data_IF_533815615583
#
_entry.id   IF_533815615583
#
_cell.length_a   1.000
_cell.length_b   1.000
_cell.length_c   1.000
_cell.angle_alpha   90.00
_cell.angle_beta   90.00
_cell.angle_gamma   90.00
#
_symmetry.space_group_name_H-M   'P 1'
#
loop_
_entity.id
_entity.type
_entity.pdbx_description
1 polymer ?
#
# COMPACT_ATOMS: atom_id res chain seq x y z
N UNK A 1 7.42 -42.95 -43.59
CA UNK A 1 6.83 -41.63 -42.76
C UNK A 1 5.84 -42.63 -41.81
N UNK A 2 6.04 -43.61 -40.52
CA UNK A 2 5.27 -43.88 -39.69
C UNK A 2 4.23 -42.95 -39.66
N UNK A 3 3.12 -42.96 -39.87
CA UNK A 3 1.73 -42.08 -38.69
C UNK A 3 1.34 -42.40 -37.72
N UNK A 4 2.11 -41.77 -36.97
CA UNK A 4 1.69 -42.72 -35.42
C UNK A 4 0.40 -41.75 -35.07
N UNK A 5 -0.50 -43.21 -35.30
CA UNK A 5 -2.04 -42.86 -34.54
C UNK A 5 -1.95 -42.09 -32.92
N UNK A 6 -2.38 -41.13 -32.82
CA UNK A 6 -2.74 -40.17 -31.89
C UNK A 6 -3.49 -41.12 -30.64
N UNK A 7 -2.71 -42.13 -30.01
CA UNK A 7 -3.73 -42.58 -29.10
C UNK A 7 -3.97 -41.61 -28.15
N UNK A 8 -5.29 -41.24 -27.77
CA UNK A 8 -6.18 -40.82 -26.01
C UNK A 8 -4.83 -41.12 -25.08
N UNK A 9 -4.65 -42.08 -25.03
CA UNK A 9 -3.64 -42.50 -23.92
C UNK A 9 -2.21 -41.38 -24.17
N UNK A 10 -1.43 -41.38 -25.45
CA UNK A 10 -0.57 -40.56 -25.50
C UNK A 10 -0.69 -38.95 -25.43
N UNK A 11 -1.72 -38.63 -26.16
CA UNK A 11 -2.33 -37.48 -25.98
C UNK A 11 -2.18 -37.13 -24.01
N UNK A 12 -2.69 -37.85 -23.24
CA UNK A 12 -3.22 -37.37 -21.56
C UNK A 12 -1.18 -37.26 -21.71
N UNK A 13 -0.80 -38.38 -21.62
CA UNK A 13 1.02 -38.54 -21.25
C UNK A 13 1.28 -37.13 -21.44
N UNK A 14 1.76 -36.92 -23.05
CA UNK A 14 2.11 -35.36 -23.15
C UNK A 14 1.95 -34.29 -22.49
N UNK A 15 0.37 -34.28 -22.59
CA UNK A 15 0.04 -32.69 -21.97
C UNK A 15 0.15 -33.22 -20.49
N UNK A 16 0.34 -34.05 -19.45
CA UNK A 16 0.51 -34.12 -18.31
C UNK A 16 2.00 -34.30 -18.26
N UNK A 17 3.02 -34.77 -19.02
CA UNK A 17 4.61 -34.37 -18.91
C UNK A 17 5.14 -32.41 -19.44
N UNK A 18 4.06 -31.76 -20.48
CA UNK A 18 4.14 -30.67 -20.33
C UNK A 18 3.99 -29.61 -19.23
N UNK A 19 3.31 -30.23 -18.43
CA UNK A 19 2.50 -29.27 -17.78
C UNK A 19 3.54 -29.78 -16.52
N UNK A 20 4.09 -30.64 -15.97
CA UNK A 20 4.97 -31.10 -14.87
C UNK A 20 5.72 -30.37 -15.45
N UNK A 21 6.53 -30.33 -16.31
CA UNK A 21 7.80 -29.36 -16.90
C UNK A 21 7.41 -28.11 -17.02
N UNK A 22 6.65 -27.91 -16.99
CA UNK A 22 6.29 -26.37 -17.42
C UNK A 22 6.02 -25.24 -15.20
N UNK A 23 5.08 -26.32 -14.63
CA UNK A 23 4.74 -26.08 -13.29
C UNK A 23 5.98 -26.00 -12.45
N UNK A 24 7.05 -27.46 -13.31
CA UNK A 24 8.24 -27.18 -11.74
C UNK A 24 9.26 -26.23 -12.75
N UNK A 25 9.40 -25.51 -14.06
CA UNK A 25 10.29 -24.44 -14.19
C UNK A 25 9.52 -23.47 -13.64
N UNK A 26 8.32 -22.88 -14.09
CA UNK A 26 7.62 -21.73 -13.02
C UNK A 26 8.41 -21.73 -11.54
N UNK A 27 7.57 -23.10 -10.41
CA UNK A 27 8.14 -22.44 -9.35
C UNK A 27 9.75 -22.54 -8.85
N UNK A 28 10.50 -23.23 -9.61
CA UNK A 28 11.62 -23.17 -9.96
C UNK A 28 12.23 -21.63 -9.76
N UNK A 29 11.97 -21.16 -10.96
CA UNK A 29 11.86 -19.27 -11.23
C UNK A 29 11.61 -19.12 -9.89
N UNK A 30 10.24 -18.78 -9.55
CA UNK A 30 9.73 -18.39 -8.43
C UNK A 30 10.40 -18.27 -7.10
N UNK A 31 11.34 -19.59 -7.12
CA UNK A 31 11.69 -19.94 -5.83
C UNK A 31 13.30 -18.85 -5.54
N UNK A 32 13.88 -18.83 -6.74
CA UNK A 32 14.88 -17.94 -6.71
C UNK A 32 14.95 -16.76 -6.85
N UNK A 33 13.75 -16.36 -7.58
CA UNK A 33 13.64 -14.90 -7.39
C UNK A 33 12.89 -14.20 -6.62
N UNK A 34 12.27 -14.88 -5.59
CA UNK A 34 11.51 -14.66 -4.46
C UNK A 34 12.11 -13.56 -3.51
N UNK A 35 13.42 -14.15 -3.19
CA UNK A 35 14.26 -13.35 -2.55
C UNK A 35 15.18 -12.16 -2.58
N UNK A 36 15.63 -12.15 -4.00
CA UNK A 36 15.80 -11.02 -4.28
C UNK A 36 14.77 -9.85 -4.54
N UNK A 37 13.38 -10.37 -4.94
CA UNK A 37 12.61 -9.04 -5.06
C UNK A 37 12.26 -8.62 -4.02
N UNK A 38 12.12 -9.21 -2.77
CA UNK A 38 11.67 -9.11 -1.89
C UNK A 38 12.65 -8.35 -0.88
N UNK A 39 13.94 -8.30 -1.22
CA UNK A 39 15.21 -7.25 -0.46
C UNK A 39 15.21 -6.29 -1.42
N UNK A 40 14.78 -6.38 -2.34
CA UNK A 40 15.02 -4.60 -3.30
C UNK A 40 13.61 -3.84 -3.21
N UNK A 41 12.39 -4.47 -2.47
CA UNK A 41 11.10 -4.01 -1.90
C UNK A 41 11.57 -3.09 -0.57
N UNK A 42 12.74 -4.18 -0.15
CA UNK A 42 12.60 -3.66 1.62
C UNK A 42 13.52 -2.62 1.20
N UNK A 43 14.86 -2.16 0.18
CA UNK A 43 15.71 -1.57 0.21
C UNK A 43 15.09 -0.17 -0.84
N UNK A 44 13.94 -0.70 -2.01
CA UNK A 44 13.35 0.60 -2.17
C UNK A 44 12.54 1.32 -1.44
N UNK A 45 12.15 0.57 -0.12
CA UNK A 45 10.85 1.38 1.11
C UNK A 45 11.95 1.95 2.03
N UNK A 46 12.77 1.46 2.06
CA UNK A 46 14.14 2.23 2.95
C UNK A 46 14.46 3.72 1.94
N UNK A 47 14.96 3.71 1.22
CA UNK A 47 15.18 4.77 0.15
C UNK A 47 14.11 5.61 0.41
N UNK A 48 12.99 5.10 -0.09
CA UNK A 48 11.59 5.91 0.23
C UNK A 48 11.47 6.77 1.25
N UNK A 49 11.85 5.94 2.69
CA UNK A 49 11.38 6.48 3.63
C UNK A 49 12.53 7.52 3.93
N UNK A 50 13.62 7.48 3.28
CA UNK A 50 14.85 8.52 3.51
C UNK A 50 14.60 9.24 2.83
N UNK A 51 13.83 9.70 1.51
CA UNK A 51 13.67 10.67 0.48
C UNK A 51 12.44 11.79 0.84
N UNK A 52 11.65 11.31 1.78
CA UNK A 52 10.39 11.65 2.10
C UNK A 52 10.39 12.05 3.32
N UNK A 53 10.46 11.38 4.30
CA UNK A 53 10.39 11.66 6.04
C UNK A 53 11.23 12.93 5.95
N UNK A 54 11.41 14.23 7.13
CA UNK A 54 12.15 14.37 8.06
C UNK A 54 13.23 14.20 8.28
N UNK A 55 14.56 14.98 8.46
CA UNK A 55 15.51 14.48 9.49
C UNK A 55 15.16 13.43 10.62
N UNK A 56 15.86 12.30 10.68
CA UNK A 56 15.34 11.72 11.68
C UNK A 56 16.74 10.81 11.97
N UNK A 57 16.71 9.99 13.06
CA UNK A 57 17.71 9.15 14.03
C UNK A 57 17.38 7.96 14.49
N UNK A 58 16.15 7.80 14.44
CA UNK A 58 15.46 6.51 14.72
C UNK A 58 15.34 5.39 13.68
N UNK A 59 14.76 4.19 13.43
CA UNK A 59 14.75 3.09 12.65
C UNK A 59 13.28 2.78 12.50
N UNK A 60 12.49 4.19 11.38
CA UNK A 60 11.24 4.30 10.92
C UNK A 60 10.57 2.92 10.80
N UNK A 61 11.43 2.08 9.73
CA UNK A 61 11.13 0.61 9.11
C UNK A 61 10.29 -0.52 10.72
N UNK A 62 11.11 -0.13 12.11
CA UNK A 62 11.16 -1.16 12.53
C UNK A 62 9.74 -0.89 13.30
N UNK A 63 9.73 0.74 13.39
CA UNK A 63 8.45 0.93 14.54
C UNK A 63 7.33 1.57 13.73
N UNK A 64 7.27 0.79 12.59
CA UNK A 64 6.25 0.85 11.61
C UNK A 64 4.56 0.24 12.26
N UNK A 65 3.94 0.98 12.14
CA UNK A 65 2.26 0.27 12.22
C UNK A 65 1.41 0.85 11.23
N UNK A 66 0.30 0.02 11.29
CA UNK A 66 -0.39 0.29 10.46
C UNK A 66 -1.77 0.87 11.04
N UNK A 67 -2.58 1.58 10.04
CA UNK A 67 -3.89 2.10 10.43
C UNK A 67 -4.66 1.91 9.13
N UNK A 68 -6.15 2.16 9.57
CA UNK A 68 -6.93 1.73 8.40
C UNK A 68 -7.81 3.37 7.94
N UNK A 69 -8.48 3.74 6.92
CA UNK A 69 -8.28 4.79 6.97
C UNK A 69 -10.43 4.72 6.86
N UNK A 70 -11.24 6.23 6.65
CA UNK A 70 -12.21 5.53 6.88
C UNK A 70 -12.71 5.08 5.32
N UNK A 71 -12.04 4.71 4.15
CA UNK A 71 -12.62 4.02 3.55
C UNK A 71 -12.54 2.37 3.45
N UNK A 72 -11.75 2.29 4.79
CA UNK A 72 -11.13 0.85 4.98
C UNK A 72 -9.75 0.13 4.55
N UNK A 73 -9.38 1.33 3.73
CA UNK A 73 -7.73 0.65 3.06
C UNK A 73 -6.54 1.10 4.38
N UNK A 74 -5.92 -0.30 4.64
CA UNK A 74 -4.87 -0.32 4.80
C UNK A 74 -3.97 0.80 4.43
N UNK A 75 -3.23 1.56 5.46
CA UNK A 75 -2.00 2.37 5.63
C UNK A 75 -0.63 2.20 6.53
N UNK A 76 0.02 1.98 6.09
CA UNK A 76 1.70 1.88 6.97
C UNK A 76 2.27 3.03 7.28
N UNK A 77 2.69 3.54 8.38
CA UNK A 77 2.49 5.09 8.93
C UNK A 77 4.19 4.24 9.45
N UNK A 78 5.06 4.83 9.59
CA UNK A 78 6.94 5.06 9.55
C UNK A 78 7.04 6.43 10.38
N UNK A 79 7.00 5.98 11.88
CA UNK A 79 7.15 7.60 12.61
C UNK A 79 8.97 7.73 12.77
N UNK A 80 9.11 9.47 12.51
CA UNK A 80 10.28 9.64 12.11
C UNK A 80 10.40 10.58 13.16
N UNK A 81 11.63 10.37 13.97
CA UNK A 81 12.02 11.16 15.60
C UNK A 81 13.60 11.86 15.54
N UNK A 82 13.89 12.66 16.17
CA UNK A 82 14.63 12.71 16.32
C UNK A 82 15.25 13.81 17.79
N UNK A 83 16.45 13.32 18.10
CA UNK A 83 16.89 13.13 19.77
C UNK A 83 15.56 12.25 20.63
N UNK A 84 14.78 11.61 20.05
CA UNK A 84 13.68 11.07 21.21
C UNK A 84 12.56 12.00 20.64
N UNK A 85 11.79 13.08 20.05
CA UNK A 85 10.93 13.78 19.87
C UNK A 85 10.47 13.82 18.39
N UNK A 86 9.28 13.58 18.24
CA UNK A 86 8.55 13.02 16.89
C UNK A 86 8.62 14.41 16.23
N UNK A 87 9.19 14.12 14.45
CA UNK A 87 9.55 15.48 13.77
C UNK A 87 8.57 15.01 12.76
N UNK A 88 7.91 14.07 12.93
CA UNK A 88 7.61 14.09 11.78
C UNK A 88 6.73 12.53 11.22
N UNK A 89 6.39 11.63 10.05
CA UNK A 89 6.36 10.77 9.37
C UNK A 89 6.52 10.23 8.15
N UNK A 90 6.95 9.28 7.45
CA UNK A 90 6.64 8.46 6.10
C UNK A 90 5.31 7.61 6.40
N UNK A 91 4.35 7.78 5.08
CA UNK A 91 3.86 6.93 5.12
C UNK A 91 3.22 6.34 3.83
N UNK A 92 2.65 5.26 3.96
CA UNK A 92 2.68 4.19 2.64
C UNK A 92 1.40 3.89 2.48
N UNK A 93 0.87 4.72 1.53
CA UNK A 93 -1.00 4.67 1.31
C UNK A 93 -0.78 3.88 -0.25
N UNK A 94 -1.68 3.11 -0.61
CA UNK A 94 -2.55 2.65 -1.98
C UNK A 94 -3.73 3.24 -1.93
N UNK A 95 -3.95 3.68 -4.10
CA UNK A 95 -5.20 3.45 -3.99
C UNK A 95 -5.62 2.66 -5.36
N UNK A 96 -6.91 1.98 -5.44
CA UNK A 96 -7.06 0.75 -6.13
C UNK A 96 -7.34 1.82 -7.83
N UNK A 97 -7.69 2.59 -7.44
CA UNK A 97 -8.40 3.73 -8.35
C UNK A 97 -7.35 4.33 -9.66
N UNK A 98 -6.48 3.43 -9.76
CA UNK A 98 -5.35 4.20 -11.27
C UNK A 98 -6.26 3.56 -12.43
N UNK A 99 -5.74 4.52 -13.29
CA UNK A 99 -6.36 4.08 -14.18
C UNK A 99 -5.36 3.01 -15.14
N UNK A 100 -4.39 2.46 -14.76
CA UNK A 100 -3.82 1.12 -15.09
C UNK A 100 -4.03 0.07 -14.02
N UNK A 101 -4.26 0.77 -12.55
CA UNK A 101 -5.03 -0.44 -11.63
C UNK A 101 -4.24 0.51 -10.67
N UNK A 102 -3.88 -0.03 -9.49
CA UNK A 102 -3.23 0.19 -8.10
C UNK A 102 -2.04 1.26 -8.13
N UNK A 103 -2.36 2.00 -7.57
CA UNK A 103 -0.67 3.13 -7.45
C UNK A 103 -0.32 3.33 -6.18
N UNK A 104 0.63 2.85 -5.32
CA UNK A 104 1.29 2.93 -4.34
C UNK A 104 2.38 4.25 -4.33
N UNK A 105 2.22 5.04 -3.30
CA UNK A 105 2.35 6.01 -2.81
C UNK A 105 3.75 6.22 -1.46
N UNK A 106 4.85 6.67 -1.11
CA UNK A 106 5.38 6.91 0.35
C UNK A 106 5.24 8.73 -0.16
N UNK A 107 4.38 9.17 0.98
CA UNK A 107 4.66 10.65 1.55
C UNK A 107 4.87 11.12 2.81
N UNK A 108 6.05 12.02 2.72
CA UNK A 108 6.47 12.15 3.91
C UNK A 108 5.66 13.73 4.85
N UNK A 109 5.43 13.65 5.66
CA UNK A 109 4.88 15.16 6.74
C UNK A 109 5.48 14.97 7.61
N UNK A 110 5.64 16.82 7.88
CA UNK A 110 5.86 17.15 8.98
C UNK A 110 4.93 17.04 10.31
N UNK A 111 5.54 17.57 11.28
CA UNK A 111 4.29 17.32 12.88
C UNK A 111 3.29 17.93 12.61
N UNK A 112 2.95 18.98 11.78
CA UNK A 112 1.83 19.83 11.17
C UNK A 112 1.32 19.19 10.00
N UNK A 113 1.57 17.92 9.50
CA UNK A 113 0.77 17.45 8.77
C UNK A 113 0.93 18.08 6.96
N UNK A 114 2.00 19.19 6.84
CA UNK A 114 2.31 19.72 5.82
C UNK A 114 3.49 18.74 4.90
N UNK A 115 3.17 18.38 3.77
CA UNK A 115 3.56 17.37 2.41
C UNK A 115 4.91 18.02 2.31
N UNK A 116 6.29 16.94 2.60
CA UNK A 116 7.11 17.37 2.61
C UNK A 116 7.94 17.10 1.11
N UNK A 117 7.79 15.85 0.99
CA UNK A 117 8.15 15.28 -0.35
C UNK A 117 7.35 13.89 -0.17
N UNK A 118 7.29 13.39 -1.86
CA UNK A 118 6.79 11.92 -1.81
C UNK A 118 7.78 10.64 -2.77
N UNK A 119 7.06 9.27 -2.81
CA UNK A 119 7.89 8.80 -4.11
C UNK A 119 7.02 8.01 -4.39
N UNK A 120 6.65 7.54 -5.88
CA UNK A 120 5.95 6.57 -5.80
C UNK A 120 6.41 5.64 -6.09
N UNK A 121 6.11 4.23 -5.07
CA UNK A 121 6.83 2.90 -4.60
C UNK A 121 6.33 2.12 -6.19
N UNK A 122 5.10 2.26 -6.80
CA UNK A 122 4.37 1.26 -8.05
C UNK A 122 2.97 1.71 -8.37
N UNK A 123 3.27 1.41 -9.97
CA UNK A 123 2.36 1.98 -10.35
C UNK A 123 2.15 0.78 -11.91
N UNK A 124 0.81 0.84 -12.61
CA UNK A 124 0.73 -0.04 -13.76
C UNK A 124 0.21 1.29 -14.91
N UNK A 125 0.49 2.49 -14.39
CA UNK A 125 -0.30 3.83 -15.57
C UNK A 125 0.56 3.91 -16.57
N UNK A 126 -0.09 3.96 -17.68
CA UNK A 126 0.48 4.42 -19.26
C UNK A 126 1.65 5.31 -19.06
N UNK A 127 2.93 4.50 -19.76
CA UNK A 127 4.18 5.66 -19.89
C UNK A 127 3.84 6.95 -20.72
N UNK A 128 4.07 7.79 -20.25
CA UNK A 128 4.25 9.00 -20.60
C UNK A 128 3.06 9.59 -20.38
N UNK A 129 1.80 9.29 -19.58
CA UNK A 129 0.56 9.71 -19.39
C UNK A 129 0.59 10.23 -17.96
N UNK A 130 -0.35 8.83 -17.13
CA UNK A 130 -0.41 8.84 -15.91
C UNK A 130 1.17 8.33 -15.06
N UNK A 131 2.40 7.72 -15.65
CA UNK A 131 3.43 7.70 -15.02
C UNK A 131 4.23 8.95 -14.94
N UNK A 132 3.44 10.37 -15.38
CA UNK A 132 4.32 11.56 -15.31
C UNK A 132 4.13 11.45 -14.02
N UNK A 133 3.11 11.12 -13.19
CA UNK A 133 2.58 11.64 -11.40
C UNK A 133 4.21 11.74 -10.51
N UNK A 134 5.37 10.98 -11.01
CA UNK A 134 6.60 10.49 -10.33
C UNK A 134 6.84 12.48 -10.15
N UNK A 135 7.09 13.42 -11.27
CA UNK A 135 7.42 14.90 -11.60
C UNK A 135 6.39 15.91 -11.51
N UNK A 136 5.40 15.35 -11.93
CA UNK A 136 4.06 16.21 -12.09
C UNK A 136 4.34 16.84 -11.11
N UNK A 137 3.63 16.32 -10.05
CA UNK A 137 2.86 17.18 -8.65
C UNK A 137 4.09 17.68 -7.65
N UNK A 138 5.57 17.28 -8.15
CA UNK A 138 6.90 18.40 -7.64
C UNK A 138 7.17 19.48 -8.37
N UNK A 139 6.69 19.49 -9.64
CA UNK A 139 6.74 20.64 -10.37
C UNK A 139 5.88 21.65 -10.13
N UNK A 140 6.79 22.86 -9.54
CA UNK A 140 6.17 23.98 -9.40
C UNK A 140 5.85 24.87 -10.22
N UNK A 141 5.10 24.87 -11.08
CA UNK A 141 4.56 25.43 -12.24
C UNK A 141 3.04 25.17 -12.03
N UNK A 142 2.71 27.02 -12.20
CA UNK A 142 0.93 26.47 -12.36
C UNK A 142 0.31 25.95 -10.59
N UNK A 143 -0.69 25.18 -10.64
CA UNK A 143 -1.60 24.72 -9.62
C UNK A 143 -0.99 23.33 -9.50
N UNK A 144 0.30 22.05 -9.90
CA UNK A 144 0.45 21.21 -9.84
C UNK A 144 1.25 20.75 -8.47
N UNK A 145 1.99 21.48 -8.19
CA UNK A 145 3.11 20.86 -6.54
C UNK A 145 1.89 20.66 -5.54
N UNK A 146 2.11 19.44 -5.03
CA UNK A 146 1.43 19.05 -4.06
C UNK A 146 2.57 19.36 -2.79
N UNK A 147 3.69 19.56 -3.17
CA UNK A 147 4.84 19.91 -2.02
C UNK A 147 4.91 21.49 -1.27
N UNK A 148 5.02 21.27 -0.17
CA UNK A 148 4.86 22.71 1.27
C UNK A 148 3.21 22.54 1.22
N UNK A 149 2.21 21.75 0.83
CA UNK A 149 0.72 22.11 0.99
C UNK A 149 0.57 20.89 2.17
N UNK A 150 -0.80 22.01 2.99
CA UNK A 150 -1.29 21.39 4.05
C UNK A 150 -2.29 20.57 3.77
N UNK A 151 -2.79 18.97 3.72
CA UNK A 151 -4.26 18.85 3.36
C UNK A 151 -5.15 19.82 4.21
N UNK A 152 -5.15 19.62 5.63
CA UNK A 152 -6.49 20.80 6.03
C UNK A 152 -6.44 22.05 5.57
N UNK A 153 -6.20 22.55 4.99
CA UNK A 153 -5.86 24.30 4.41
C UNK A 153 -5.81 23.78 2.67
N UNK A 154 -5.59 22.62 2.09
CA UNK A 154 -5.62 22.90 0.97
C UNK A 154 -6.40 21.79 0.26
N UNK A 155 -7.66 21.84 -0.90
CA UNK A 155 -8.10 20.49 -1.69
C UNK A 155 -7.43 19.97 -2.54
N UNK A 156 -6.62 18.84 -1.93
CA UNK A 156 -5.99 17.81 -2.66
C UNK A 156 -7.07 17.32 -3.49
N UNK A 157 -7.70 18.20 -5.01
CA UNK A 157 -8.80 17.40 -5.88
C UNK A 157 -7.96 18.47 -6.97
N UNK A 158 -8.02 17.75 -7.92
CA UNK A 158 -8.06 18.12 -9.56
C UNK A 158 -9.12 18.96 -9.42
N UNK A 159 -8.30 20.41 -10.44
CA UNK A 159 -9.27 21.90 -10.61
C UNK A 159 -10.34 21.71 -11.22
N UNK A 160 -10.60 20.26 -12.04
CA UNK A 160 -11.68 19.98 -13.10
C UNK A 160 -12.95 19.24 -11.51
N UNK A 161 -12.51 19.31 -10.77
CA UNK A 161 -13.61 18.80 -9.74
C UNK A 161 -13.93 19.65 -8.61
N UNK A 162 -13.50 21.18 -8.50
CA UNK A 162 -13.34 22.17 -7.94
C UNK A 162 -12.13 22.10 -7.01
N UNK A 163 -10.76 21.42 -6.80
CA UNK A 163 -9.72 21.13 -5.80
C UNK A 163 -8.70 22.29 -6.79
N UNK A 164 -7.31 22.62 -5.70
CA UNK A 164 -6.68 22.90 -5.93
C UNK A 164 -5.67 22.11 -6.78
N UNK A 165 -5.10 21.15 -7.76
CA UNK A 165 -4.42 20.86 -8.24
C UNK A 165 -4.78 20.12 -9.32
N UNK A 166 -3.90 21.25 -10.24
CA UNK A 166 -3.83 20.21 -11.99
C UNK A 166 -3.35 19.05 -12.25
N UNK A 167 -4.46 18.37 -12.88
CA UNK A 167 -4.17 17.51 -13.21
C UNK A 167 -3.38 17.19 -14.14
N UNK A 168 -2.61 15.88 -14.43
CA UNK A 168 -1.80 15.97 -15.66
C UNK A 168 -2.76 15.45 -17.07
N UNK A 169 -1.96 16.29 -17.90
CA UNK A 169 -3.07 16.54 -19.54
C UNK A 169 -2.92 15.18 -19.67
N UNK A 170 -4.32 15.46 -20.47
CA UNK A 170 -4.53 13.73 -20.41
C UNK A 170 -4.54 12.33 -19.47
N UNK A 171 -4.42 12.79 -18.34
CA UNK A 171 -4.64 11.40 -17.33
C UNK A 171 -5.38 11.72 -15.97
N UNK A 172 -6.85 12.36 -16.36
CA UNK A 172 -7.18 12.97 -15.77
C UNK A 172 -7.56 11.58 -14.22
N UNK A 173 -7.44 10.69 -14.75
CA UNK A 173 -8.07 9.32 -13.58
C UNK A 173 -6.55 9.45 -12.49
N UNK A 174 -5.71 8.72 -13.55
CA UNK A 174 -4.36 8.79 -12.91
C UNK A 174 -4.32 10.03 -11.46
N UNK A 175 -4.32 10.73 -12.14
CA UNK A 175 -4.31 12.56 -11.16
C UNK A 175 -5.37 12.32 -9.77
N UNK A 176 -6.46 11.80 -10.43
CA UNK A 176 -7.27 12.03 -9.18
C UNK A 176 -7.11 10.51 -7.84
N UNK A 177 -6.62 9.55 -8.57
CA UNK A 177 -6.04 8.56 -7.82
C UNK A 177 -4.63 8.79 -6.91
N UNK A 178 -3.90 9.40 -7.35
CA UNK A 178 -2.52 9.99 -6.79
C UNK A 178 -3.41 11.26 -5.99
N UNK A 179 -3.88 11.89 -6.18
CA UNK A 179 -4.72 13.10 -4.98
C UNK A 179 -5.38 11.88 -3.82
N UNK A 180 -6.14 11.02 -4.10
CA UNK A 180 -7.01 10.23 -3.64
C UNK A 180 -5.95 9.64 -2.53
N UNK A 181 -4.80 9.12 -2.92
CA UNK A 181 -3.43 8.51 -2.04
C UNK A 181 -3.11 9.38 -1.03
N UNK A 182 -2.73 10.64 -1.06
CA UNK A 182 -2.21 11.56 0.07
C UNK A 182 -3.21 11.79 0.61
N UNK A 183 -4.24 11.66 0.59
CA UNK A 183 -5.69 12.05 1.01
C UNK A 183 -5.16 11.00 2.38
N UNK A 184 -5.98 9.55 1.99
CA UNK A 184 -5.72 8.70 2.52
C UNK A 184 -4.27 8.66 3.33
N UNK A 185 -3.28 8.90 3.24
CA UNK A 185 -2.07 8.88 4.04
C UNK A 185 -2.45 10.13 4.88
N UNK A 186 -3.04 11.40 4.37
CA UNK A 186 -2.67 12.14 5.44
C UNK A 186 -3.77 12.08 6.73
N UNK A 187 -5.30 11.19 6.23
CA UNK A 187 -6.34 11.39 7.01
C UNK A 187 -5.72 9.99 8.21
N UNK A 188 -4.99 9.30 7.99
CA UNK A 188 -4.47 8.11 8.63
C UNK A 188 -3.04 8.90 9.12
N UNK A 189 -1.98 9.46 9.10
CA UNK A 189 -1.15 9.99 9.98
C UNK A 189 -2.18 11.56 10.60
N UNK A 190 -3.44 12.15 10.61
CA UNK A 190 -4.21 12.90 11.58
C UNK A 190 -4.64 11.87 12.72
N UNK A 191 -5.04 11.08 12.42
CA UNK A 191 -5.96 9.83 12.85
C UNK A 191 -4.91 9.96 14.23
N UNK A 192 -3.82 8.92 13.94
CA UNK A 192 -3.02 9.08 15.00
C UNK A 192 -2.27 9.81 15.57
N UNK A 193 -1.95 10.84 15.09
CA UNK A 193 -1.27 12.42 15.93
C UNK A 193 -2.67 12.99 16.88
N UNK A 194 -3.72 12.37 17.00
CA UNK A 194 -5.03 12.93 17.84
C UNK A 194 -4.86 11.86 19.03
N UNK A 195 -4.63 11.00 18.46
CA UNK A 195 -4.84 9.56 19.62
C UNK A 195 -3.57 9.34 20.57
N UNK A 196 -2.42 9.86 19.65
CA UNK A 196 -1.42 10.26 20.67
C UNK A 196 -0.44 11.25 21.50
N UNK A 197 -1.31 12.23 20.94
CA UNK A 197 -1.75 13.59 21.91
C UNK A 197 -3.18 13.67 23.25
N UNK A 198 -3.94 12.01 22.70
CA UNK A 198 -5.10 11.91 23.57
C UNK A 198 -4.84 11.19 24.76
N UNK A 199 -3.52 10.61 24.70
CA UNK A 199 -2.74 9.43 25.71
C UNK A 199 -3.47 8.27 25.97
N UNK A 200 -4.39 7.84 24.86
CA UNK A 200 -5.16 6.52 24.36
C UNK A 200 -4.47 5.55 23.68
N UNK A 201 -3.04 5.13 23.85
CA UNK A 201 -2.62 4.29 23.30
C UNK A 201 -2.99 2.82 24.31
N UNK A 202 -3.85 2.38 24.17
CA UNK A 202 -3.87 1.12 24.39
C UNK A 202 -4.19 0.13 22.90
N UNK A 203 -2.85 -0.05 22.56
CA UNK A 203 -2.65 -1.54 21.46
C UNK A 203 -3.70 -2.49 22.43
N UNK A 204 -4.92 -3.03 21.72
CA UNK A 204 -5.22 -4.51 22.20
C UNK A 204 -4.71 -5.79 20.79
N UNK A 205 -3.52 -5.73 20.47
CA UNK A 205 -3.07 -6.90 20.20
C UNK A 205 -4.11 -8.05 21.07
N UNK A 206 -5.24 -8.43 20.89
CA UNK A 206 -5.88 -9.62 20.84
C UNK A 206 -5.86 -10.76 20.19
N UNK A 207 -5.30 -11.69 19.84
CA UNK A 207 -5.04 -12.45 19.26
C UNK A 207 -6.18 -13.81 19.68
N UNK A 208 -7.17 -13.42 18.33
CA UNK A 208 -8.37 -14.45 18.93
C UNK A 208 -8.21 -15.92 18.42
N UNK A 209 -7.09 -16.60 18.61
CA UNK A 209 -7.46 -18.03 18.52
C UNK A 209 -8.68 -18.87 19.16
N UNK A 210 -9.09 -18.90 18.15
CA UNK A 210 -10.77 -19.81 18.93
C UNK A 210 -10.75 -21.09 18.47
N UNK A 211 -9.95 -21.84 19.15
CA UNK A 211 -9.67 -23.24 18.46
C UNK A 211 -11.65 -23.93 19.17
N UNK A 212 -12.03 -24.32 18.10
CA UNK A 212 -13.13 -25.17 18.23
C UNK A 212 -12.92 -26.33 19.01
N UNK A 213 -13.58 -26.71 20.04
CA UNK A 213 -14.35 -27.82 20.57
C UNK A 213 -15.81 -28.21 20.69
N UNK A 214 -15.71 -29.00 20.49
CA UNK A 214 -17.19 -29.62 20.75
C UNK A 214 -17.49 -31.01 21.39
N UNK A 215 -17.89 -31.19 22.48
CA UNK A 215 -18.44 -32.19 22.79
C UNK A 215 -19.71 -32.32 23.67
N UNK A 216 -20.47 -32.59 23.18
CA UNK A 216 -21.96 -33.44 23.30
C UNK A 216 -21.86 -33.48 24.82
N UNK A 217 -22.97 -33.59 25.74
CA UNK A 217 -23.68 -34.79 26.40
C UNK A 217 -24.94 -34.68 26.57
N UNK A 218 -26.07 -35.23 26.10
CA UNK A 218 -27.18 -35.78 26.73
C UNK A 218 -27.46 -35.63 28.45
N UNK A 219 -28.64 -35.89 28.36
CA UNK A 219 -29.28 -36.51 29.53
C UNK A 219 -30.71 -35.73 29.88
N UNK A 220 -31.83 -35.88 29.88
CA UNK A 220 -32.94 -36.08 30.50
C UNK A 220 -33.45 -36.04 31.69
N UNK A 221 -34.27 -35.63 31.90
CA UNK A 221 -35.45 -36.29 32.58
C UNK A 221 -36.14 -35.61 33.57
N UNK A 222 -38.01 -35.74 32.74
CA UNK A 222 -38.48 -35.79 33.86
C UNK A 222 -39.58 -34.63 34.97
N UNK A 223 -40.54 -33.93 35.02
CA UNK A 223 -41.45 -34.38 36.32
C UNK A 223 -41.83 -32.98 36.82
N UNK A 224 -43.64 -33.51 36.01
CA UNK A 224 -44.96 -33.29 37.00
C UNK A 224 -44.53 -31.96 37.87
N UNK A 225 -45.62 -31.01 38.00
CA UNK A 225 -46.92 -30.68 37.81
C UNK A 225 -47.36 -29.06 37.60
#
# INVERSE_FOLDING_TARGET
>A
MANKESTLLNMVVVLTAVSVITGTALGYIYKITKEPIEQANIAAQENAIRMVAPEFDNSPSQESYEATTSDGLTVTIFPATKGGEPVGAAVRATSPNGFGGEIAIMVGFDKEGTILNYSVLSHAETPGLGSKMNEWFRTDKNRQSVLGKNPANCNLTVTKDGGDIDAITAATISSRAFLETLRHAYEAYKGQAVDAASGSSKHATENKNHASDSSKDDSATTGTM
#
